data_IF_549414895263
#
_entry.id   IF_549414895263
#
_cell.length_a   1.000
_cell.length_b   1.000
_cell.length_c   1.000
_cell.angle_alpha   90.00
_cell.angle_beta   90.00
_cell.angle_gamma   90.00
#
_symmetry.space_group_name_H-M   'P 1'
#
loop_
_entity.id
_entity.type
_entity.pdbx_description
1 polymer ?
#
# COMPACT_ATOMS: atom_id res chain seq x y z
N UNK A 1 27.04 -1.28 2.77
CA UNK A 1 26.56 -0.30 3.71
C UNK A 1 24.62 -0.52 3.13
N UNK A 2 24.58 -1.61 4.92
CA UNK A 2 22.81 -1.92 5.25
C UNK A 2 22.25 -0.46 5.60
N UNK A 3 21.71 0.07 4.98
CA UNK A 3 20.75 1.05 5.30
C UNK A 3 20.03 1.07 6.06
N UNK A 4 20.07 1.49 6.83
CA UNK A 4 18.95 1.41 8.37
C UNK A 4 17.61 1.54 7.74
N UNK A 5 16.75 0.58 7.83
CA UNK A 5 15.63 0.86 7.56
C UNK A 5 15.04 1.21 8.70
N UNK A 6 14.57 2.61 8.53
CA UNK A 6 13.43 3.66 9.37
C UNK A 6 12.10 2.95 9.45
N UNK A 7 11.62 2.00 10.65
CA UNK A 7 10.67 1.09 10.96
C UNK A 7 9.40 1.99 11.08
N UNK A 8 8.95 2.08 9.80
CA UNK A 8 7.75 2.72 9.90
C UNK A 8 6.68 2.27 10.68
N UNK A 9 6.69 2.76 12.10
CA UNK A 9 5.69 2.43 13.48
C UNK A 9 4.52 3.32 12.99
N UNK A 10 3.50 2.27 12.91
CA UNK A 10 1.95 3.06 13.30
C UNK A 10 1.25 2.67 13.96
N UNK A 11 0.58 3.56 15.10
CA UNK A 11 -0.35 2.68 16.04
C UNK A 11 -1.81 3.29 16.13
N UNK A 12 -2.38 2.03 16.32
CA UNK A 12 -3.47 1.82 16.23
C UNK A 12 -4.39 1.07 17.74
N UNK A 13 -5.93 2.17 18.01
CA UNK A 13 -6.76 1.59 18.91
C UNK A 13 -7.16 0.66 18.84
N UNK A 14 -7.83 -0.75 19.48
CA UNK A 14 -8.68 -1.68 19.04
C UNK A 14 -10.25 -0.88 19.54
N UNK A 15 -10.96 -0.71 18.31
CA UNK A 15 -12.35 -0.17 18.32
C UNK A 15 -13.20 -1.38 18.50
N UNK A 16 -14.17 -1.00 19.70
CA UNK A 16 -15.25 -2.06 20.53
C UNK A 16 -16.73 -1.89 19.52
N UNK A 17 -16.65 -0.76 19.04
CA UNK A 17 -18.06 0.15 18.85
C UNK A 17 -17.84 0.12 17.14
N UNK A 18 -19.11 -0.70 16.28
CA UNK A 18 -19.18 -0.79 15.27
C UNK A 18 -20.56 -0.19 14.90
N UNK A 19 -20.48 0.10 13.85
CA UNK A 19 -21.71 0.60 12.50
C UNK A 19 -21.44 1.93 12.48
N UNK A 20 -22.48 2.75 11.84
CA UNK A 20 -22.52 3.83 10.98
C UNK A 20 -22.09 5.62 11.18
N UNK A 21 -23.22 5.08 12.62
CA UNK A 21 -22.86 6.22 13.28
C UNK A 21 -21.65 6.80 14.11
N UNK A 22 -20.91 5.58 14.73
CA UNK A 22 -19.74 5.13 15.30
C UNK A 22 -18.63 5.77 14.37
N UNK A 23 -18.47 5.37 13.18
CA UNK A 23 -17.62 5.35 11.83
C UNK A 23 -17.33 7.26 11.82
N UNK A 24 -18.97 7.57 11.67
CA UNK A 24 -19.01 9.39 11.47
C UNK A 24 -18.34 9.96 12.96
N UNK A 25 -18.05 9.51 14.37
CA UNK A 25 -18.23 10.32 15.11
C UNK A 25 -16.50 9.89 15.18
N UNK A 26 -16.00 8.84 14.67
CA UNK A 26 -14.29 8.66 14.67
C UNK A 26 -13.79 9.80 14.30
N UNK A 27 -14.25 9.93 12.66
CA UNK A 27 -13.66 10.83 11.87
C UNK A 27 -13.91 12.33 12.19
N UNK A 28 -15.04 12.83 13.08
CA UNK A 28 -14.95 14.14 12.93
C UNK A 28 -14.29 14.72 14.14
N UNK A 29 -13.75 13.46 14.84
CA UNK A 29 -12.56 13.63 16.37
C UNK A 29 -11.17 13.47 15.58
N UNK A 30 -11.31 13.72 14.57
CA UNK A 30 -9.73 13.45 14.16
C UNK A 30 -9.21 12.02 13.93
N UNK A 31 -9.83 11.09 14.12
CA UNK A 31 -9.08 9.70 14.00
C UNK A 31 -10.11 8.96 12.93
N UNK A 32 -9.13 7.76 12.46
CA UNK A 32 -9.51 7.12 10.92
C UNK A 32 -9.66 5.70 11.56
N UNK A 33 -11.25 5.09 11.43
CA UNK A 33 -11.62 4.17 11.50
C UNK A 33 -10.14 3.15 10.18
N UNK A 34 -9.99 1.85 10.92
CA UNK A 34 -9.03 0.92 10.27
C UNK A 34 -9.72 -0.45 10.36
N UNK A 35 -9.13 -1.34 9.01
CA UNK A 35 -9.38 -3.21 9.72
C UNK A 35 -8.12 -3.24 9.63
N UNK A 36 -7.75 -4.38 9.99
CA UNK A 36 -6.70 -5.60 10.02
C UNK A 36 -7.38 -6.85 9.73
N UNK A 37 -7.00 -7.14 8.54
CA UNK A 37 -7.25 -8.54 8.40
C UNK A 37 -6.32 -9.85 8.64
N UNK A 38 -6.71 -10.46 9.50
CA UNK A 38 -5.42 -11.76 9.82
C UNK A 38 -6.18 -12.96 10.01
N UNK A 39 -4.71 -13.82 9.89
CA UNK A 39 -5.12 -15.17 10.54
C UNK A 39 -6.06 -15.74 11.78
N UNK A 40 -5.89 -14.51 13.00
CA UNK A 40 -6.78 -14.30 13.89
C UNK A 40 -7.90 -13.81 14.08
N UNK A 41 -8.33 -13.21 12.73
CA UNK A 41 -9.51 -13.04 12.61
C UNK A 41 -9.34 -11.42 12.35
N UNK A 42 -10.55 -10.70 11.88
CA UNK A 42 -10.35 -9.14 11.73
C UNK A 42 -10.73 -8.44 12.94
N UNK A 43 -9.60 -7.74 13.16
CA UNK A 43 -9.70 -6.27 14.31
C UNK A 43 -10.32 -5.37 13.54
N UNK A 44 -11.12 -4.13 14.17
CA UNK A 44 -11.95 -2.88 14.01
C UNK A 44 -10.71 -2.34 14.72
N UNK A 45 -10.24 -1.07 14.40
CA UNK A 45 -9.17 -0.11 15.04
C UNK A 45 -9.55 1.27 14.54
N UNK A 46 -9.02 2.27 15.40
CA UNK A 46 -9.07 3.37 15.10
C UNK A 46 -8.13 3.81 15.30
N UNK A 47 -7.40 4.82 14.25
CA UNK A 47 -5.98 5.93 14.16
C UNK A 47 -5.93 6.96 14.58
N UNK A 48 -5.18 7.60 15.02
CA UNK A 48 -5.11 9.13 14.83
C UNK A 48 -4.50 9.47 13.12
N UNK A 49 -5.64 10.95 12.80
CA UNK A 49 -5.56 11.38 11.35
C UNK A 49 -4.19 12.36 11.23
N UNK A 50 -3.55 12.64 11.98
CA UNK A 50 -2.47 13.41 11.51
C UNK A 50 -1.01 12.78 11.81
N UNK A 51 -0.80 11.90 12.88
CA UNK A 51 -0.05 10.89 12.90
C UNK A 51 0.58 9.59 11.93
N UNK A 52 -0.95 9.17 11.64
CA UNK A 52 -0.82 8.43 10.27
C UNK A 52 -1.00 8.70 9.02
N UNK A 53 -0.95 10.13 8.67
CA UNK A 53 -0.66 10.72 7.41
C UNK A 53 0.51 10.86 7.46
N UNK A 54 1.14 11.41 7.88
CA UNK A 54 2.78 11.97 8.91
C UNK A 54 3.99 10.69 8.17
N UNK A 55 3.30 9.34 8.86
CA UNK A 55 3.89 8.33 8.73
C UNK A 55 4.02 7.02 7.25
N UNK A 56 2.32 7.81 6.69
CA UNK A 56 2.40 7.38 5.31
C UNK A 56 2.94 8.22 4.12
N UNK A 57 2.86 9.36 4.24
CA UNK A 57 3.67 10.30 3.53
C UNK A 57 5.31 9.65 3.47
N UNK A 58 6.09 9.33 4.54
CA UNK A 58 6.97 8.64 4.73
C UNK A 58 7.54 7.22 3.64
N UNK A 59 6.18 6.45 3.46
CA UNK A 59 6.48 5.49 3.16
C UNK A 59 6.90 5.83 1.23
N UNK A 60 7.58 5.18 0.81
CA UNK A 60 8.36 5.27 -0.46
C UNK A 60 6.68 4.43 -1.64
N UNK A 61 6.29 3.42 -0.70
CA UNK A 61 5.06 2.40 -1.74
C UNK A 61 3.82 2.01 -0.30
N UNK A 62 2.34 2.09 -1.30
CA UNK A 62 1.79 1.67 -0.45
C UNK A 62 1.67 0.00 0.14
N UNK A 63 2.56 -0.79 -1.06
CA UNK A 63 2.25 -1.99 -0.23
C UNK A 63 3.85 -2.35 0.27
N UNK A 64 4.40 -1.36 1.55
CA UNK A 64 5.42 -1.62 2.32
C UNK A 64 4.72 -2.62 3.53
N UNK A 65 5.86 -3.12 4.07
CA UNK A 65 5.34 -3.88 5.40
C UNK A 65 5.54 -2.69 6.55
N UNK A 66 5.17 -2.65 7.48
CA UNK A 66 4.83 -1.59 8.17
C UNK A 66 4.49 -2.05 9.16
N UNK A 67 5.46 -1.61 10.68
CA UNK A 67 4.96 -2.04 11.80
C UNK A 67 3.78 -1.39 12.62
N UNK A 68 2.86 -2.34 12.81
CA UNK A 68 1.39 -2.19 13.27
C UNK A 68 1.84 -2.43 15.31
N UNK A 69 1.36 -1.46 15.80
CA UNK A 69 0.89 -1.08 17.19
C UNK A 69 0.05 -1.22 17.62
N UNK A 70 -1.12 -1.93 18.20
CA UNK A 70 -2.51 -2.44 18.67
C UNK A 70 -2.48 -2.58 20.12
N UNK A 71 -3.06 -1.34 20.88
CA UNK A 71 -3.00 -0.83 21.68
C UNK A 71 -4.46 -1.40 22.05
N UNK A 72 -4.75 -2.10 23.18
CA UNK A 72 -6.04 -2.45 23.92
C UNK A 72 -6.77 -1.42 24.98
N UNK A 73 -7.54 -1.26 25.35
CA UNK A 73 -7.85 -1.07 26.70
C UNK A 73 -7.69 -1.95 27.73
N UNK A 74 -8.14 -2.87 27.09
CA UNK A 74 -7.68 -4.38 28.47
C UNK A 74 -6.39 -4.83 28.19
N UNK A 75 -5.41 -3.89 28.00
CA UNK A 75 -3.85 -4.34 28.14
C UNK A 75 -2.76 -4.93 27.73
N UNK A 76 -3.78 -5.87 26.59
CA UNK A 76 -3.24 -6.69 25.80
C UNK A 76 -3.03 -5.91 24.37
N UNK A 77 -1.13 -5.66 24.28
CA UNK A 77 -0.25 -4.82 23.49
C UNK A 77 -0.17 -6.34 22.18
N UNK A 78 -0.94 -5.91 21.05
CA UNK A 78 -0.21 -6.44 20.01
C UNK A 78 0.58 -5.71 18.94
N UNK A 79 1.60 -6.30 19.03
CA UNK A 79 2.46 -5.69 17.98
C UNK A 79 2.88 -6.37 16.78
N UNK A 80 3.02 -6.23 15.35
CA UNK A 80 3.14 -7.57 14.03
C UNK A 80 3.66 -6.59 13.10
N UNK A 81 3.87 -7.01 11.84
CA UNK A 81 4.18 -6.28 10.27
C UNK A 81 2.88 -6.72 9.63
N UNK A 82 2.68 -5.70 9.12
CA UNK A 82 1.16 -5.72 8.28
C UNK A 82 1.62 -4.99 6.87
N UNK A 83 0.74 -5.36 5.90
CA UNK A 83 0.83 -5.00 4.44
C UNK A 83 -0.37 -4.02 4.65
N UNK A 84 -0.26 -2.64 4.15
CA UNK A 84 -1.12 -1.41 3.95
C UNK A 84 -1.88 -2.30 2.70
N UNK A 85 -2.66 -2.76 2.70
CA UNK A 85 -3.74 -2.93 0.86
C UNK A 85 -4.33 -2.43 0.62
N UNK A 86 -5.35 -1.52 1.32
CA UNK A 86 -5.89 -0.07 0.95
C UNK A 86 -5.89 1.08 1.32
N UNK A 87 -5.87 1.99 0.86
CA UNK A 87 -5.76 3.74 1.15
C UNK A 87 -6.97 4.42 0.78
N UNK A 88 -8.21 4.61 1.50
CA UNK A 88 -9.14 5.33 0.98
C UNK A 88 -8.99 6.54 1.37
N UNK A 89 -8.60 7.55 0.63
CA UNK A 89 -8.92 9.53 0.80
C UNK A 89 -10.35 10.13 -0.08
N UNK A 90 -10.60 11.36 0.53
CA UNK A 90 -11.37 11.95 0.04
C UNK A 90 -11.24 12.81 -0.93
N UNK A 91 -11.76 12.48 -2.11
CA UNK A 91 -11.59 13.57 -3.77
C UNK A 91 -11.11 14.85 -3.45
N UNK A 92 -11.31 15.48 -2.26
CA UNK A 92 -11.25 17.15 -2.44
C UNK A 92 -10.42 17.68 -1.40
N UNK A 93 -10.11 16.94 -0.16
CA UNK A 93 -10.26 17.38 1.08
C UNK A 93 -8.92 16.49 2.17
N UNK A 94 -8.07 15.99 1.05
CA UNK A 94 -6.74 15.44 1.07
C UNK A 94 -7.19 14.65 2.81
N UNK A 95 -8.04 14.33 2.97
CA UNK A 95 -8.39 13.24 4.12
C UNK A 95 -8.20 11.74 4.04
N UNK A 96 -7.72 11.02 4.78
CA UNK A 96 -8.01 9.63 4.96
C UNK A 96 -9.51 9.14 5.45
N UNK A 97 -9.87 8.57 4.77
CA UNK A 97 -11.46 7.87 4.60
C UNK A 97 -10.80 6.59 5.83
N UNK A 98 -10.57 5.70 5.47
CA UNK A 98 -10.29 4.08 5.57
C UNK A 98 -9.03 3.66 5.16
N UNK A 99 -8.24 2.59 6.43
CA UNK A 99 -7.06 2.16 6.19
C UNK A 99 -7.53 0.83 5.92
N UNK A 100 -6.85 -0.60 5.06
CA UNK A 100 -7.50 -1.53 5.45
C UNK A 100 -5.96 -2.44 5.35
N UNK A 101 -5.48 -3.48 6.39
CA UNK A 101 -4.46 -3.63 6.90
C UNK A 101 -4.39 -5.00 6.72
N UNK A 102 -3.17 -5.77 6.17
CA UNK A 102 -3.26 -7.41 6.02
C UNK A 102 -2.42 -8.00 6.85
N UNK A 103 -2.46 -8.78 7.85
CA UNK A 103 -1.58 -8.86 8.27
C UNK A 103 -1.18 -10.80 7.56
N UNK A 104 0.44 -10.31 6.69
CA UNK A 104 0.88 -11.32 6.37
C UNK A 104 0.88 -12.93 6.95
N UNK A 105 0.34 -14.04 6.45
CA UNK A 105 0.86 -15.41 6.01
C UNK A 105 2.16 -16.00 5.77
N UNK A 106 3.03 -16.15 6.38
CA UNK A 106 4.64 -16.73 5.50
C UNK A 106 4.22 -18.24 4.73
N UNK A 107 2.90 -18.69 4.76
CA UNK A 107 2.99 -19.74 4.07
C UNK A 107 2.26 -19.87 3.01
N UNK A 108 1.31 -18.40 2.33
CA UNK A 108 0.17 -18.31 1.26
C UNK A 108 1.14 -17.14 1.16
N UNK A 109 0.71 -17.16 -0.32
CA UNK A 109 1.30 -16.21 -1.71
C UNK A 109 -0.09 -15.39 -1.33
N UNK A 110 0.56 -14.19 -1.72
CA UNK A 110 -0.60 -12.70 -1.75
C UNK A 110 -0.56 -12.55 -2.94
N UNK A 111 -1.55 -11.94 -3.16
CA UNK A 111 -2.53 -11.66 -4.65
C UNK A 111 -2.14 -9.86 -4.35
N UNK A 112 -1.11 -8.67 -4.92
CA UNK A 112 -0.66 -7.29 -3.76
C UNK A 112 -0.82 -6.68 -5.93
N UNK A 113 -1.20 -5.41 -6.33
CA UNK A 113 -1.06 -5.01 -7.19
C UNK A 113 0.09 -4.17 -7.11
N UNK A 114 0.73 -4.21 -8.27
CA UNK A 114 2.55 -3.78 -8.21
C UNK A 114 2.31 -2.23 -9.13
N UNK A 115 2.68 -1.35 -8.66
CA UNK A 115 3.21 -0.35 -9.85
C UNK A 115 4.37 -0.60 -10.71
N UNK A 116 3.63 0.17 -11.94
CA UNK A 116 4.91 0.03 -13.01
C UNK A 116 5.83 1.15 -12.72
N UNK A 117 7.04 0.99 -12.84
CA UNK A 117 8.21 2.00 -13.63
C UNK A 117 8.61 2.18 -14.72
N UNK A 118 8.34 3.49 -15.22
CA UNK A 118 9.51 3.48 -16.87
C UNK A 118 11.09 3.41 -16.44
N UNK A 119 11.53 2.63 -16.72
CA UNK A 119 13.11 2.97 -17.25
C UNK A 119 13.54 3.70 -18.70
N UNK A 120 14.44 4.06 -18.42
CA UNK A 120 15.11 4.36 -19.50
C UNK A 120 14.52 5.74 -20.13
N UNK A 121 15.01 6.26 -21.23
CA UNK A 121 14.08 7.30 -22.39
C UNK A 121 13.48 6.64 -23.56
N UNK A 122 12.45 7.02 -23.81
CA UNK A 122 11.30 6.49 -25.18
C UNK A 122 11.86 7.28 -25.79
N UNK A 123 11.97 6.77 -27.04
CA UNK A 123 12.15 7.36 -28.18
C UNK A 123 11.14 8.24 -29.04
N UNK A 124 10.01 7.44 -28.98
CA UNK A 124 8.57 8.03 -29.59
C UNK A 124 8.57 9.30 -28.56
N UNK A 125 9.00 9.73 -27.19
CA UNK A 125 8.40 10.72 -26.76
C UNK A 125 9.04 12.00 -27.40
N UNK A 126 10.68 11.70 -27.49
CA UNK A 126 11.34 12.43 -28.15
C UNK A 126 11.22 12.91 -29.51
N UNK A 127 10.49 12.21 -30.07
CA UNK A 127 9.76 12.51 -31.46
C UNK A 127 8.51 12.97 -31.46
N UNK A 128 8.02 13.53 -30.53
CA UNK A 128 6.63 14.28 -30.25
C UNK A 128 5.45 13.27 -29.70
N UNK A 129 5.40 12.41 -29.57
CA UNK A 129 4.81 11.12 -29.07
C UNK A 129 4.53 11.39 -27.57
N UNK A 130 3.21 11.17 -27.15
CA UNK A 130 2.76 10.94 -25.98
C UNK A 130 2.96 9.56 -25.02
N UNK A 131 3.58 9.53 -24.00
CA UNK A 131 3.23 7.70 -23.64
C UNK A 131 2.09 8.15 -22.54
N UNK A 132 1.36 6.96 -22.75
CA UNK A 132 0.01 6.99 -22.55
C UNK A 132 0.28 5.13 -21.88
N UNK A 133 0.00 5.15 -20.30
CA UNK A 133 -0.53 3.97 -19.32
C UNK A 133 -1.78 3.43 -19.41
N UNK A 134 -2.53 2.61 -19.94
CA UNK A 134 -3.30 1.88 -19.83
C UNK A 134 -4.03 1.22 -18.63
N UNK A 135 -2.72 0.42 -18.11
CA UNK A 135 -2.45 -0.18 -17.14
C UNK A 135 -1.15 0.53 -16.27
N UNK A 136 -1.64 0.98 -14.72
CA UNK A 136 -0.54 1.57 -14.08
C UNK A 136 -0.06 0.42 -12.36
N UNK A 137 -0.69 -0.81 -12.74
CA UNK A 137 -0.48 -1.78 -11.76
C UNK A 137 -0.72 -2.95 -11.89
N UNK A 138 -0.28 -3.85 -12.04
CA UNK A 138 -0.08 -5.10 -12.27
C UNK A 138 -0.36 -5.86 -11.13
N UNK A 139 -1.75 -7.31 -11.28
CA UNK A 139 -1.70 -8.00 -10.09
C UNK A 139 -0.42 -8.58 -9.92
N UNK A 140 0.39 -9.29 -8.88
CA UNK A 140 1.46 -10.48 -8.88
C UNK A 140 1.08 -10.89 -7.72
N UNK A 141 1.70 -12.28 -7.86
CA UNK A 141 0.82 -13.37 -6.66
C UNK A 141 2.71 -13.60 -5.99
N UNK A 142 3.41 -13.10 -4.73
CA UNK A 142 4.22 -13.04 -4.55
C UNK A 142 4.07 -13.60 -2.78
N UNK A 143 5.28 -13.90 -2.24
CA UNK A 143 5.29 -14.55 -0.59
C UNK A 143 5.80 -13.12 -0.11
N UNK A 144 4.91 -12.85 1.01
CA UNK A 144 5.28 -11.60 2.15
C UNK A 144 7.14 -10.96 1.97
N UNK A 145 7.91 -11.71 1.94
CA UNK A 145 9.63 -11.50 2.35
C UNK A 145 9.67 -10.92 0.74
N UNK A 146 9.20 -11.55 -0.24
CA UNK A 146 9.64 -11.41 -1.82
C UNK A 146 8.42 -9.95 -2.51
N UNK A 147 7.98 -9.06 -1.70
CA UNK A 147 7.21 -8.14 -2.35
C UNK A 147 8.10 -6.90 -3.17
N UNK A 148 8.04 -7.36 -4.37
CA UNK A 148 8.92 -5.92 -5.34
C UNK A 148 7.78 -4.75 -4.94
N UNK A 149 9.07 -3.83 -4.80
CA UNK A 149 8.37 -1.95 -4.54
C UNK A 149 7.95 -1.68 -6.04
N UNK A 150 8.36 -2.45 -7.30
CA UNK A 150 7.78 -1.49 -7.97
C UNK A 150 8.30 -3.02 -9.47
N UNK A 151 7.92 -2.56 -10.44
CA UNK A 151 8.07 -3.11 -11.87
C UNK A 151 8.49 -2.04 -12.67
N UNK A 152 10.03 -2.41 -12.71
CA UNK A 152 10.58 -1.90 -14.19
C UNK A 152 10.32 -2.25 -15.28
N UNK A 153 9.90 -1.45 -16.56
CA UNK A 153 9.50 -1.65 -17.27
C UNK A 153 10.47 -0.72 -18.30
N UNK A 154 11.45 -1.60 -19.32
CA UNK A 154 12.11 -0.99 -20.16
C UNK A 154 11.35 -0.26 -21.49
N UNK A 155 11.29 1.34 -21.64
CA UNK A 155 10.56 2.12 -22.57
C UNK A 155 11.37 2.72 -23.50
N UNK A 156 13.28 2.06 -23.74
CA UNK A 156 13.86 2.65 -24.16
C UNK A 156 13.59 2.05 -26.08
N UNK A 157 12.78 1.05 -26.08
CA UNK A 157 12.81 0.72 -27.51
C UNK A 157 11.46 1.18 -28.03
N UNK A 158 10.72 1.62 -27.20
CA UNK A 158 9.28 2.32 -27.78
C UNK A 158 9.13 3.53 -28.84
N UNK A 159 8.49 3.27 -30.12
CA UNK A 159 8.50 4.47 -30.74
C UNK A 159 7.35 4.85 -30.81
N UNK A 160 6.29 5.46 -31.80
CA UNK A 160 5.32 6.26 -32.02
C UNK A 160 4.45 5.16 -32.68
N UNK A 161 2.97 4.59 -32.50
CA UNK A 161 2.60 3.57 -32.37
C UNK A 161 2.98 2.05 -32.32
N UNK A 162 3.80 2.03 -31.52
CA UNK A 162 4.29 0.76 -30.56
C UNK A 162 3.63 0.41 -28.94
N UNK A 163 3.26 -0.35 -28.93
CA UNK A 163 2.72 -0.79 -27.42
C UNK A 163 3.50 -2.07 -26.73
N UNK A 164 3.81 -1.57 -25.82
CA UNK A 164 4.43 -3.23 -24.86
C UNK A 164 3.13 -3.60 -23.93
N UNK A 165 2.89 -4.93 -23.93
CA UNK A 165 2.15 -5.73 -23.39
C UNK A 165 2.69 -6.41 -22.01
N UNK A 166 1.63 -6.27 -21.10
CA UNK A 166 2.19 -7.40 -19.80
C UNK A 166 2.74 -8.72 -20.14
N UNK A 167 2.56 -9.23 -21.31
CA UNK A 167 3.22 -10.50 -21.44
C UNK A 167 4.68 -10.13 -22.23
N UNK A 168 4.98 -9.37 -22.59
CA UNK A 168 6.39 -8.72 -23.09
C UNK A 168 7.03 -8.22 -22.03
N UNK A 169 6.87 -8.31 -20.87
CA UNK A 169 7.37 -7.92 -19.49
C UNK A 169 8.06 -9.45 -19.35
N UNK A 170 9.65 -9.80 -19.23
CA UNK A 170 10.33 -10.51 -19.23
C UNK A 170 10.00 -10.71 -17.34
N UNK A 171 9.32 -11.46 -16.67
CA UNK A 171 9.43 -11.74 -15.36
C UNK A 171 9.88 -12.45 -14.62
N UNK A 172 11.42 -12.55 -15.50
CA UNK A 172 12.60 -13.20 -15.30
C UNK A 172 13.33 -13.07 -14.31
N UNK A 173 13.19 -11.77 -13.45
CA UNK A 173 13.85 -10.83 -13.11
C UNK A 173 13.85 -10.99 -11.44
N UNK A 174 12.29 -11.58 -11.14
CA UNK A 174 11.90 -11.19 -9.94
C UNK A 174 11.74 -12.40 -9.35
#
# INVERSE_FOLDING_TARGET
MVGTMSENILYATLRTTQGKSSTQMIRRNGKIPAILYGPRGNFSLEMDEESTRQSLEKLNNIHELVHLKINDASGENWEGKVLLKEIQKHSYKNKLIHLDFLEPSMDKPLNINIQIREKGECPGVKEGGVLQYVVREIPVSCMADKIPQYIEVDVSTLRIGHTLKVQDLSLIHI
#
